data_IF_300950801854
#
_entry.id   IF_300950801854
#
_cell.length_a   1.000
_cell.length_b   1.000
_cell.length_c   1.000
_cell.angle_alpha   90.00
_cell.angle_beta   90.00
_cell.angle_gamma   90.00
#
_symmetry.space_group_name_H-M   'P 1'
#
loop_
_entity.id
_entity.type
_entity.pdbx_description
1 polymer ?
#
# COMPACT_ATOMS: atom_id res chain seq x y z
N UNK A 1 9.44 -10.70 13.71
CA UNK A 1 9.44 -9.63 12.33
C UNK A 1 10.40 -10.25 11.58
N UNK A 2 11.76 -10.29 11.81
CA UNK A 2 12.74 -10.70 11.12
C UNK A 2 13.08 -12.12 10.91
N UNK A 3 13.01 -12.90 12.50
CA UNK A 3 13.40 -13.91 13.12
C UNK A 3 15.12 -13.67 13.84
N UNK A 4 15.33 -12.77 14.00
CA UNK A 4 16.70 -12.76 14.73
C UNK A 4 16.64 -12.47 16.06
N UNK A 5 17.24 -13.03 16.80
CA UNK A 5 17.65 -13.37 18.32
C UNK A 5 18.76 -12.26 18.87
N UNK A 6 18.59 -11.07 19.56
CA UNK A 6 19.59 -10.72 20.41
C UNK A 6 20.11 -11.05 21.62
N UNK A 7 20.93 -11.26 21.31
CA UNK A 7 21.85 -11.48 22.83
C UNK A 7 22.28 -10.11 23.36
N UNK A 8 21.96 -10.54 24.98
CA UNK A 8 21.97 -9.60 26.19
C UNK A 8 21.27 -8.45 25.96
N UNK A 9 19.72 -8.87 25.16
CA UNK A 9 18.77 -7.91 25.51
C UNK A 9 17.55 -8.43 26.43
N UNK A 10 17.07 -7.75 27.51
CA UNK A 10 16.52 -8.58 28.29
C UNK A 10 14.74 -8.62 28.68
N UNK A 11 14.71 -7.87 27.08
CA UNK A 11 13.06 -7.72 27.40
C UNK A 11 12.77 -8.04 25.43
N UNK A 12 13.16 -9.08 24.83
CA UNK A 12 12.56 -9.09 23.43
C UNK A 12 11.24 -9.93 23.06
N UNK A 13 10.47 -8.75 23.33
CA UNK A 13 9.04 -8.64 23.14
C UNK A 13 8.67 -8.40 21.62
N UNK A 14 7.65 -8.44 21.06
CA UNK A 14 6.85 -8.00 19.83
C UNK A 14 6.12 -7.10 20.27
N UNK A 15 6.96 -5.87 19.39
CA UNK A 15 6.12 -4.80 19.48
C UNK A 15 4.70 -4.53 18.80
N UNK A 16 5.31 -4.96 17.34
CA UNK A 16 4.17 -4.57 16.26
C UNK A 16 2.97 -5.48 15.81
N UNK A 17 3.23 -6.73 16.28
CA UNK A 17 2.96 -8.20 16.33
C UNK A 17 1.73 -8.30 17.47
N UNK A 18 1.05 -8.42 16.93
CA UNK A 18 -0.43 -9.40 17.64
C UNK A 18 0.31 -10.58 18.14
N UNK A 19 -0.29 -10.63 20.06
CA UNK A 19 0.39 -12.00 20.73
C UNK A 19 0.48 -13.36 20.00
N UNK A 20 -0.96 -13.57 19.08
CA UNK A 20 -1.10 -14.82 18.36
C UNK A 20 -1.00 -14.87 17.37
N UNK A 21 0.01 -13.76 16.69
CA UNK A 21 0.58 -13.91 15.30
C UNK A 21 1.92 -14.71 15.18
N UNK A 22 1.97 -15.57 14.69
CA UNK A 22 2.83 -16.56 14.27
C UNK A 22 3.54 -16.73 12.83
N UNK A 23 5.49 -16.23 13.00
CA UNK A 23 6.03 -16.52 11.97
C UNK A 23 6.60 -14.79 11.97
N UNK A 24 7.16 -14.52 10.93
CA UNK A 24 7.82 -13.27 10.76
C UNK A 24 7.47 -12.69 9.07
N UNK A 25 6.78 -11.74 9.41
CA UNK A 25 5.81 -11.12 7.66
C UNK A 25 7.64 -10.92 6.93
N UNK A 26 8.53 -10.12 7.80
CA UNK A 26 9.16 -9.31 6.91
C UNK A 26 10.49 -10.36 6.65
N UNK A 27 10.26 -11.84 6.70
CA UNK A 27 11.56 -13.06 5.76
C UNK A 27 10.84 -12.57 4.50
N UNK A 28 11.87 -12.97 3.44
CA UNK A 28 12.07 -12.77 1.96
C UNK A 28 10.90 -13.86 1.58
N UNK A 29 10.80 -15.04 2.27
CA UNK A 29 10.52 -16.42 1.69
C UNK A 29 8.89 -16.42 2.82
N UNK A 30 8.53 -15.66 2.76
CA UNK A 30 7.19 -15.02 3.71
C UNK A 30 6.14 -14.63 2.27
N UNK A 31 4.69 -15.97 2.06
CA UNK A 31 4.17 -16.13 1.35
C UNK A 31 3.57 -14.07 1.39
N UNK A 32 3.03 -13.13 0.55
CA UNK A 32 2.64 -12.20 0.43
C UNK A 32 0.95 -12.38 0.19
N UNK A 33 0.12 -13.03 0.80
CA UNK A 33 -0.86 -13.25 0.12
C UNK A 33 -1.81 -11.81 0.01
N UNK A 34 -1.35 -10.53 0.96
CA UNK A 34 -1.93 -9.91 0.92
C UNK A 34 -1.55 -8.94 -0.53
N UNK A 35 -1.15 -9.50 -1.94
CA UNK A 35 -1.40 -9.13 -3.26
C UNK A 35 -2.91 -8.87 -3.72
N UNK A 36 -3.47 -9.01 -2.97
CA UNK A 36 -5.36 -9.38 -3.54
C UNK A 36 -5.54 -7.56 -3.06
N UNK A 37 -5.77 -7.44 -4.81
CA UNK A 37 -6.03 -5.55 -4.48
C UNK A 37 -7.58 -5.85 -4.41
N UNK A 38 -8.14 -5.37 -3.07
CA UNK A 38 -9.96 -5.27 -2.75
C UNK A 38 -10.12 -4.24 -3.79
N UNK A 39 -11.11 -3.87 -4.30
CA UNK A 39 -11.49 -2.73 -5.24
C UNK A 39 -11.69 -1.64 -4.28
N UNK A 40 -11.47 -0.59 -4.00
CA UNK A 40 -11.88 0.30 -3.37
C UNK A 40 -13.49 0.39 -2.99
N UNK A 41 -14.06 0.15 -1.28
CA UNK A 41 -15.56 -0.11 -1.66
C UNK A 41 -15.88 1.34 -1.61
N UNK A 42 -15.78 2.55 -1.78
CA UNK A 42 -15.94 3.58 -2.81
C UNK A 42 -16.42 4.14 -4.01
N UNK A 43 -17.40 4.53 -4.28
CA UNK A 43 -18.03 4.79 -5.59
C UNK A 43 -16.61 5.57 -5.74
N UNK A 44 -15.58 5.48 -7.05
CA UNK A 44 -14.96 6.27 -7.66
C UNK A 44 -15.29 7.73 -8.12
N UNK A 45 -15.53 8.61 -8.03
CA UNK A 45 -16.06 9.87 -9.28
C UNK A 45 -14.85 10.16 -10.04
N UNK A 46 -14.88 9.79 -10.99
CA UNK A 46 -13.99 9.69 -12.47
C UNK A 46 -14.37 10.87 -12.82
N UNK A 47 -14.57 12.17 -12.68
CA UNK A 47 -15.16 13.22 -13.20
C UNK A 47 -13.81 13.35 -14.41
N UNK A 48 -14.67 13.43 -15.80
CA UNK A 48 -13.73 13.07 -16.97
C UNK A 48 -12.98 14.59 -16.92
N UNK A 49 -11.30 14.23 -17.10
CA UNK A 49 -10.22 14.95 -17.49
C UNK A 49 -11.44 15.97 -18.46
N UNK A 50 -11.33 17.66 -18.12
CA UNK A 50 -11.97 18.73 -19.18
C UNK A 50 -11.15 18.29 -20.90
N UNK A 51 -11.73 17.88 -21.28
CA UNK A 51 -10.85 18.19 -22.87
C UNK A 51 -10.49 19.82 -23.32
N UNK A 52 -9.66 20.09 -23.38
CA UNK A 52 -8.53 21.23 -23.68
C UNK A 52 -9.85 22.07 -24.67
N UNK A 53 -10.21 22.20 -25.09
CA UNK A 53 -11.11 23.28 -25.83
C UNK A 53 -9.42 24.05 -26.54
N UNK A 54 -8.77 23.86 -26.58
CA UNK A 54 -7.70 24.59 -27.96
C UNK A 54 -8.99 25.14 -29.09
N UNK A 55 -9.34 26.83 -28.74
CA UNK A 55 -9.78 27.36 -29.37
C UNK A 55 -9.00 27.94 -30.57
N UNK A 56 -9.33 27.58 -31.80
CA UNK A 56 -8.72 27.86 -33.12
C UNK A 56 -9.23 29.39 -33.16
N UNK A 57 -8.84 30.25 -33.06
CA UNK A 57 -9.26 31.13 -33.46
C UNK A 57 -9.20 31.44 -34.68
N UNK A 58 -10.38 31.16 -35.54
CA UNK A 58 -10.49 31.74 -36.67
C UNK A 58 -11.49 32.52 -36.10
N UNK A 59 -11.55 33.85 -36.52
CA UNK A 59 -12.08 35.36 -37.34
C UNK A 59 -11.58 36.90 -37.01
N UNK A 60 -11.33 36.99 -38.28
CA UNK A 60 -11.25 38.53 -38.50
C UNK A 60 -9.88 39.21 -39.26
N UNK A 61 -9.59 39.23 -40.35
CA UNK A 61 -9.52 40.42 -41.43
C UNK A 61 -8.83 40.01 -42.52
#
# INVERSE_FOLDING_TARGET
>A
MFGINFLNHPNLKKLYLPDAYEGNPLLKSFELISREVKPWPGEVDVEGMPEDNIVVSEEGS
#
